data_IF_280567809321
#
_entry.id   IF_280567809321
#
_cell.length_a   1.000
_cell.length_b   1.000
_cell.length_c   1.000
_cell.angle_alpha   90.00
_cell.angle_beta   90.00
_cell.angle_gamma   90.00
#
_symmetry.space_group_name_H-M   'P 1'
#
loop_
_entity.id
_entity.type
_entity.pdbx_description
1 polymer ?
#
# COMPACT_ATOMS: atom_id res chain seq x y z
N UNK A 1 -32.57 27.60 -28.71
CA UNK A 1 -33.67 27.02 -28.20
C UNK A 1 -31.95 26.42 -26.92
N UNK A 2 -31.51 27.24 -26.48
CA UNK A 2 -31.63 28.34 -25.53
C UNK A 2 -32.90 28.03 -24.81
N UNK A 3 -32.32 27.60 -23.81
CA UNK A 3 -33.30 27.88 -22.53
C UNK A 3 -32.33 27.15 -21.51
N UNK A 4 -31.89 28.48 -20.64
CA UNK A 4 -31.40 28.91 -19.41
C UNK A 4 -32.58 28.15 -18.40
N UNK A 5 -32.27 28.45 -17.09
CA UNK A 5 -32.72 28.39 -15.97
C UNK A 5 -32.36 27.71 -14.43
N UNK A 6 -32.46 28.10 -13.50
CA UNK A 6 -31.83 28.60 -12.79
C UNK A 6 -30.64 28.13 -11.96
N UNK A 7 -29.48 29.18 -10.92
CA UNK A 7 -28.63 28.74 -10.22
C UNK A 7 -29.55 29.22 -8.72
N UNK A 8 -30.22 28.05 -8.13
CA UNK A 8 -30.89 28.39 -6.93
C UNK A 8 -29.75 28.43 -5.39
N UNK A 9 -29.25 29.33 -5.25
CA UNK A 9 -28.54 29.38 -4.04
C UNK A 9 -29.44 29.18 -2.51
N UNK A 10 -29.52 28.23 -1.88
CA UNK A 10 -29.86 28.21 -0.48
C UNK A 10 -30.87 26.69 -0.35
N UNK A 11 -30.26 26.22 -0.16
CA UNK A 11 -30.21 24.98 1.30
C UNK A 11 -29.24 24.47 1.90
N UNK A 12 -29.60 25.20 3.35
CA UNK A 12 -29.15 24.72 4.29
C UNK A 12 -29.22 22.68 4.83
N UNK A 13 -28.67 22.75 3.98
CA UNK A 13 -28.34 20.94 4.43
C UNK A 13 -26.94 20.68 4.69
N UNK A 14 -27.13 20.57 6.23
CA UNK A 14 -25.86 19.71 6.86
C UNK A 14 -25.51 18.53 6.17
N UNK A 15 -25.06 18.75 5.15
CA UNK A 15 -24.06 17.10 4.68
C UNK A 15 -23.59 16.65 5.93
N UNK A 16 -24.44 15.81 6.31
CA UNK A 16 -23.83 14.46 7.13
C UNK A 16 -23.25 13.41 5.86
N UNK A 17 -21.39 13.77 6.18
CA UNK A 17 -20.75 12.89 5.26
C UNK A 17 -20.91 11.23 6.14
N UNK A 18 -22.00 10.75 4.87
CA UNK A 18 -21.80 9.52 5.01
C UNK A 18 -20.64 9.08 5.24
N UNK A 19 -19.83 8.27 6.50
CA UNK A 19 -18.67 8.04 6.36
C UNK A 19 -18.50 6.44 5.23
N UNK A 20 -18.12 6.41 4.74
CA UNK A 20 -18.16 4.88 4.11
C UNK A 20 -17.15 3.92 4.73
N UNK A 21 -16.80 4.49 6.04
CA UNK A 21 -16.19 3.73 6.72
C UNK A 21 -17.01 3.19 7.93
N UNK A 22 -16.38 1.78 8.59
CA UNK A 22 -17.47 1.12 9.44
C UNK A 22 -17.37 1.88 10.79
N UNK A 23 -18.52 1.60 11.44
CA UNK A 23 -18.12 1.89 12.95
C UNK A 23 -17.11 1.62 13.92
N UNK A 24 -16.74 2.67 14.34
CA UNK A 24 -15.68 2.19 15.34
C UNK A 24 -15.47 0.74 15.58
N UNK A 25 -17.28 0.25 16.56
CA UNK A 25 -17.46 -0.59 17.13
C UNK A 25 -17.65 -1.90 16.54
N UNK A 26 -17.58 -1.73 14.99
CA UNK A 26 -17.85 -2.93 13.61
C UNK A 26 -17.23 -4.09 14.61
N UNK A 27 -17.79 -5.29 14.89
CA UNK A 27 -17.06 -6.28 15.26
C UNK A 27 -16.43 -7.48 13.81
N UNK A 28 -15.54 -7.63 13.75
CA UNK A 28 -14.70 -8.62 12.66
C UNK A 28 -14.97 -9.75 12.81
N UNK A 29 -15.65 -10.71 11.94
CA UNK A 29 -15.79 -12.04 12.22
C UNK A 29 -14.55 -12.83 11.61
N UNK A 30 -13.91 -14.13 12.06
CA UNK A 30 -12.54 -14.45 11.10
C UNK A 30 -12.96 -15.29 10.05
N UNK A 31 -14.47 -15.39 9.83
CA UNK A 31 -14.69 -16.32 8.66
C UNK A 31 -15.52 -15.54 7.37
N UNK A 32 -15.12 -14.56 8.02
CA UNK A 32 -16.39 -12.72 6.90
C UNK A 32 -14.89 -12.29 6.00
N UNK A 33 -15.15 -12.07 5.38
CA UNK A 33 -13.96 -11.04 4.41
C UNK A 33 -14.01 -9.46 4.84
N UNK A 34 -12.91 -8.97 4.99
CA UNK A 34 -12.19 -7.67 5.48
C UNK A 34 -12.85 -7.09 4.70
N UNK A 35 -13.34 -5.92 5.31
CA UNK A 35 -13.56 -4.58 4.20
C UNK A 35 -12.54 -4.10 3.61
N UNK A 36 -12.55 -3.04 2.52
CA UNK A 36 -11.88 -2.70 2.59
C UNK A 36 -11.13 -1.49 3.06
N UNK A 37 -12.60 -0.93 3.51
CA UNK A 37 -12.13 0.95 3.95
C UNK A 37 -12.51 0.52 5.57
N UNK A 38 -11.14 0.39 6.58
CA UNK A 38 -11.41 0.56 7.91
C UNK A 38 -11.21 1.99 9.21
N UNK A 39 -11.98 1.63 9.88
CA UNK A 39 -11.53 3.27 10.67
C UNK A 39 -10.06 3.28 11.23
N UNK A 40 -9.40 2.10 10.88
CA UNK A 40 -8.08 2.52 11.35
C UNK A 40 -7.47 3.41 10.30
N UNK A 41 -7.65 3.45 9.75
CA UNK A 41 -7.04 4.35 7.73
C UNK A 41 -7.68 5.79 8.32
N UNK A 42 -6.30 6.51 8.79
CA UNK A 42 -6.48 7.63 9.24
C UNK A 42 -6.37 8.78 7.91
N UNK A 43 -6.39 8.64 7.14
CA UNK A 43 -5.91 9.31 5.83
C UNK A 43 -4.39 9.40 5.69
N UNK A 44 -3.82 10.93 5.92
CA UNK A 44 -2.66 11.52 5.52
C UNK A 44 -1.61 10.79 6.67
N UNK A 45 -0.71 10.50 6.05
CA UNK A 45 0.53 9.58 7.10
C UNK A 45 1.68 10.79 7.01
N UNK A 46 2.38 10.85 8.42
CA UNK A 46 3.31 11.69 8.66
C UNK A 46 4.68 10.81 7.90
N UNK A 47 5.14 11.19 7.32
CA UNK A 47 5.96 10.52 6.18
C UNK A 47 7.45 11.19 7.08
N UNK A 48 8.08 10.10 7.63
CA UNK A 48 9.28 10.49 8.27
C UNK A 48 10.72 10.13 6.71
N UNK A 49 11.54 11.03 6.39
CA UNK A 49 13.01 10.19 5.33
C UNK A 49 13.79 9.95 5.86
N UNK A 50 14.17 10.39 7.38
CA UNK A 50 15.22 10.02 8.15
C UNK A 50 15.62 8.68 7.64
N UNK A 51 16.82 8.49 7.48
CA UNK A 51 17.33 6.72 7.58
C UNK A 51 17.36 6.71 8.97
N UNK A 52 17.55 5.16 8.73
CA UNK A 52 17.26 4.38 9.51
C UNK A 52 17.97 2.76 9.64
N UNK A 53 18.88 2.33 10.35
CA UNK A 53 18.85 0.67 9.82
C UNK A 53 18.08 -0.24 10.01
N UNK A 54 18.54 -1.26 9.04
CA UNK A 54 17.78 -2.43 9.32
C UNK A 54 17.91 -3.17 10.50
N UNK A 55 18.74 -2.73 11.33
CA UNK A 55 18.36 -3.58 13.25
C UNK A 55 17.65 -2.62 13.58
N UNK A 56 17.34 -1.26 13.83
CA UNK A 56 16.65 -0.63 14.26
C UNK A 56 14.86 -1.15 13.52
N UNK A 57 14.80 -1.23 12.19
CA UNK A 57 13.41 -1.95 11.97
C UNK A 57 13.07 -3.37 12.48
N UNK A 58 14.14 -3.93 12.67
CA UNK A 58 14.16 -5.25 13.63
C UNK A 58 13.79 -5.27 14.56
N UNK A 59 14.49 -4.16 15.56
CA UNK A 59 13.90 -3.81 17.32
C UNK A 59 12.32 -3.32 16.82
N UNK A 60 12.12 -2.57 16.34
CA UNK A 60 11.13 -1.46 15.61
C UNK A 60 10.13 -2.38 16.21
N UNK A 61 10.52 -3.33 14.97
CA UNK A 61 8.79 -4.78 15.06
C UNK A 61 9.48 -6.37 15.75
N UNK A 62 10.15 -6.03 16.52
CA UNK A 62 10.43 -7.52 17.53
C UNK A 62 9.57 -7.69 18.19
N UNK A 63 8.32 -6.67 18.62
CA UNK A 63 7.20 -7.47 19.77
C UNK A 63 5.90 -7.57 18.96
N UNK A 64 6.41 -7.62 17.60
CA UNK A 64 5.18 -7.95 16.58
C UNK A 64 5.69 -9.14 16.12
N UNK A 65 4.32 -10.29 17.23
CA UNK A 65 4.70 -11.67 17.00
C UNK A 65 3.68 -11.98 15.78
N UNK A 66 3.05 -10.92 15.30
CA UNK A 66 2.37 -11.58 13.98
C UNK A 66 3.11 -11.51 12.52
N UNK A 67 4.03 -10.70 12.40
CA UNK A 67 4.79 -10.77 11.35
C UNK A 67 5.62 -12.15 11.95
N UNK A 68 5.98 -12.49 10.57
CA UNK A 68 6.17 -14.10 10.09
C UNK A 68 7.33 -13.82 9.19
N UNK A 69 8.38 -14.94 9.00
CA UNK A 69 9.79 -14.80 8.83
C UNK A 69 9.39 -14.44 6.88
N UNK A 70 10.21 -13.73 5.95
CA UNK A 70 10.27 -13.57 4.94
C UNK A 70 8.79 -12.01 4.83
N UNK A 71 8.64 -11.29 5.98
CA UNK A 71 7.53 -10.48 5.73
C UNK A 71 6.29 -11.09 5.65
N UNK A 72 6.11 -11.84 6.06
CA UNK A 72 4.38 -12.46 5.37
C UNK A 72 3.77 -11.85 6.70
N UNK A 73 2.48 -11.07 6.69
CA UNK A 73 1.62 -11.24 7.80
C UNK A 73 -0.25 -11.29 6.90
N UNK A 74 -0.32 -11.37 7.92
CA UNK A 74 -2.04 -11.61 8.01
C UNK A 74 -3.33 -11.76 8.85
N UNK A 75 -4.28 -10.64 8.74
CA UNK A 75 -4.98 -10.31 9.74
C UNK A 75 -5.45 -11.95 10.22
N UNK A 76 -5.78 -11.81 11.38
CA UNK A 76 -6.47 -13.18 12.67
C UNK A 76 -7.84 -13.13 12.79
N UNK A 77 -8.64 -11.57 12.88
CA UNK A 77 -10.31 -11.08 12.97
C UNK A 77 -10.79 -11.24 12.09
N UNK A 78 -10.22 -10.95 10.31
CA UNK A 78 -11.24 -11.01 9.42
C UNK A 78 -10.59 -12.05 8.11
N UNK A 79 -10.88 -12.89 6.99
CA UNK A 79 -9.97 -13.34 5.98
C UNK A 79 -9.96 -12.31 4.99
N UNK A 80 -8.67 -11.68 4.96
CA UNK A 80 -8.04 -11.12 3.58
C UNK A 80 -8.26 -10.99 2.48
N UNK A 81 -9.27 -9.45 1.89
CA UNK A 81 -9.94 -9.81 0.59
C UNK A 81 -8.89 -9.75 -0.43
N UNK A 82 -7.52 -9.46 -0.02
CA UNK A 82 -6.17 -9.85 -0.81
C UNK A 82 -5.28 -10.48 -0.41
N UNK A 83 -4.68 -11.10 -1.05
CA UNK A 83 -3.00 -11.80 -0.79
C UNK A 83 -2.43 -10.71 -1.66
N UNK A 84 -1.60 -10.16 -1.17
CA UNK A 84 -0.63 -9.21 -1.72
C UNK A 84 0.86 -9.66 -2.09
N UNK A 85 1.88 -9.80 -2.83
CA UNK A 85 3.13 -10.05 -3.33
C UNK A 85 3.46 -8.60 -3.28
N UNK A 86 4.35 -8.29 -2.66
CA UNK A 86 4.89 -6.49 -2.97
C UNK A 86 6.38 -6.90 -3.11
N UNK A 87 6.62 -6.42 -4.76
CA UNK A 87 7.59 -6.98 -6.14
C UNK A 87 8.85 -5.67 -5.34
N UNK A 88 9.76 -5.44 -5.34
CA UNK A 88 10.39 -4.48 -4.85
C UNK A 88 11.90 -4.58 -5.70
N UNK A 89 11.90 -3.99 -6.84
CA UNK A 89 13.59 -4.45 -7.63
C UNK A 89 14.31 -3.74 -7.25
N UNK A 90 15.88 -4.22 -6.77
CA UNK A 90 16.69 -3.74 -5.78
C UNK A 90 18.02 -3.53 -6.40
N UNK A 91 19.19 -2.52 -5.72
CA UNK A 91 20.25 -2.48 -6.21
C UNK A 91 20.75 -1.80 -5.51
N UNK A 92 21.81 -1.96 -4.66
CA UNK A 92 22.39 -1.10 -3.79
C UNK A 92 21.94 0.24 -3.03
N UNK A 93 20.47 0.11 -2.52
CA UNK A 93 19.97 0.84 -2.28
C UNK A 93 19.07 0.91 -0.38
N UNK A 94 20.50 0.12 -0.11
CA UNK A 94 20.35 -0.19 1.61
C UNK A 94 19.77 0.80 2.47
N UNK A 95 20.36 2.40 2.10
CA UNK A 95 19.24 3.19 3.41
C UNK A 95 17.97 3.39 2.85
N UNK A 96 17.47 3.25 1.96
CA UNK A 96 16.25 3.40 1.16
C UNK A 96 15.08 2.12 1.90
N UNK A 97 15.75 1.42 1.60
CA UNK A 97 14.58 0.11 2.01
C UNK A 97 14.17 -0.23 3.60
N UNK A 98 15.00 0.36 4.64
CA UNK A 98 14.63 0.15 5.90
C UNK A 98 13.73 1.41 6.09
N UNK A 99 13.68 2.38 5.55
CA UNK A 99 12.71 3.56 5.22
C UNK A 99 11.19 2.91 4.84
N UNK A 100 11.80 2.39 3.62
CA UNK A 100 10.25 1.83 3.10
C UNK A 100 9.69 0.73 4.20
N UNK A 101 10.24 -0.12 4.87
CA UNK A 101 9.38 -0.77 5.40
C UNK A 101 8.54 -0.41 6.85
N UNK A 102 9.50 1.01 7.34
CA UNK A 102 9.12 1.51 8.50
C UNK A 102 7.88 2.19 7.93
N UNK A 103 7.22 2.50 6.55
CA UNK A 103 5.73 2.77 6.73
C UNK A 103 4.97 1.95 5.86
N UNK A 104 5.35 0.91 4.86
CA UNK A 104 4.76 0.21 4.22
C UNK A 104 3.75 -0.83 5.36
N UNK A 105 5.06 -1.23 6.19
CA UNK A 105 4.34 -2.38 7.22
C UNK A 105 3.48 -2.06 8.15
N UNK A 106 3.62 -0.61 8.33
CA UNK A 106 2.04 -0.52 9.39
C UNK A 106 0.83 -0.58 8.50
N UNK A 107 0.96 0.46 7.41
CA UNK A 107 -0.19 0.79 6.71
C UNK A 107 -0.43 -0.15 5.77
N UNK A 108 0.01 -1.65 5.22
CA UNK A 108 -0.14 -2.68 4.85
C UNK A 108 -1.02 -3.80 6.29
N UNK A 109 -0.63 -3.44 7.33
CA UNK A 109 -1.52 -4.26 8.30
C UNK A 109 -2.64 -3.28 9.24
N UNK A 110 -3.08 -2.09 8.81
CA UNK A 110 -3.90 -1.52 9.19
C UNK A 110 -5.16 -1.38 7.98
N UNK A 111 -4.36 -1.61 6.89
CA UNK A 111 -5.16 -2.20 5.29
C UNK A 111 -5.75 -3.96 5.91
N UNK A 112 -5.56 -4.39 6.34
CA UNK A 112 -5.93 -6.11 6.69
C UNK A 112 -5.93 -6.94 5.22
N UNK A 113 -4.42 -6.40 4.70
CA UNK A 113 -4.05 -7.31 3.79
C UNK A 113 -3.43 -8.60 3.95
N UNK A 114 -3.24 -9.50 3.43
CA UNK A 114 -2.48 -10.41 3.58
C UNK A 114 -1.26 -9.95 2.49
N UNK A 115 -0.48 -10.14 3.15
CA UNK A 115 1.31 -9.96 2.13
C UNK A 115 2.07 -10.56 2.96
N UNK A 116 3.34 -10.36 1.80
CA UNK A 116 4.79 -10.56 1.91
C UNK A 116 5.54 -9.39 1.02
N UNK A 117 6.66 -9.45 1.39
CA UNK A 117 7.88 -8.27 0.48
C UNK A 117 8.64 -9.42 -0.30
N UNK A 118 8.69 -8.93 -1.23
CA UNK A 118 10.26 -9.94 -2.26
C UNK A 118 11.07 -8.76 -2.83
N UNK A 119 12.29 -8.44 -2.18
CA UNK A 119 13.01 -7.31 -2.51
C UNK A 119 14.12 -8.87 -3.83
N UNK A 120 13.72 -7.88 -4.98
CA UNK A 120 14.48 -8.65 -6.14
C UNK A 120 15.70 -7.77 -6.46
N UNK A 121 16.99 -8.29 -6.02
CA UNK A 121 18.38 -7.55 -5.81
C UNK A 121 18.95 -8.27 -7.20
N UNK A 122 19.25 -7.40 -8.09
CA UNK A 122 20.11 -7.78 -9.18
C UNK A 122 21.68 -7.84 -8.80
N UNK A 123 22.36 -8.47 -9.29
CA UNK A 123 23.28 -8.70 -8.79
C UNK A 123 24.53 -8.17 -10.20
N UNK A 124 25.39 -8.21 -9.68
CA UNK A 124 26.53 -7.76 -10.34
C UNK A 124 26.35 -5.86 -11.02
N UNK A 125 27.02 -5.43 -12.44
CA UNK A 125 27.53 -4.19 -12.59
C UNK A 125 26.89 -3.73 -14.10
N UNK A 126 25.84 -4.89 -14.61
CA UNK A 126 25.40 -4.62 -15.77
C UNK A 126 24.01 -3.41 -15.51
N UNK A 127 23.49 -2.69 -16.27
CA UNK A 127 22.77 -1.52 -16.69
C UNK A 127 21.81 -2.12 -15.63
N UNK A 128 20.70 -1.55 -14.44
CA UNK A 128 19.79 -1.92 -13.88
C UNK A 128 18.91 -2.17 -14.73
N UNK A 129 17.57 -3.16 -14.74
CA UNK A 129 16.50 -3.72 -15.50
C UNK A 129 15.74 -3.75 -14.70
N UNK A 130 14.75 -2.97 -14.38
CA UNK A 130 13.37 -3.03 -13.29
C UNK A 130 12.39 -3.73 -13.87
N UNK A 131 12.12 -3.88 -15.16
CA UNK A 131 11.22 -4.98 -15.60
C UNK A 131 11.28 -6.38 -15.19
N UNK A 132 12.59 -6.53 -15.76
CA UNK A 132 13.31 -7.61 -15.41
C UNK A 132 12.61 -8.36 -14.17
N UNK A 133 13.59 -7.85 -13.39
CA UNK A 133 13.37 -7.85 -11.60
C UNK A 133 12.17 -8.44 -11.77
N UNK A 134 10.50 -7.03 -11.89
CA UNK A 134 9.47 -7.43 -11.53
C UNK A 134 9.00 -8.78 -12.09
N UNK A 135 9.39 -9.21 -13.64
CA UNK A 135 8.80 -10.82 -13.60
C UNK A 135 9.67 -11.85 -12.99
N UNK A 136 10.81 -11.41 -12.74
CA UNK A 136 11.41 -12.29 -11.72
C UNK A 136 10.85 -12.58 -10.17
N UNK A 137 10.58 -11.46 -9.52
CA UNK A 137 9.78 -11.38 -8.64
C UNK A 137 7.96 -11.90 -8.65
N UNK A 138 7.70 -11.80 -9.97
CA UNK A 138 6.00 -12.17 -10.15
C UNK A 138 6.67 -14.07 -9.79
N UNK A 139 7.02 -14.54 -11.00
CA UNK A 139 7.83 -15.95 -11.16
C UNK A 139 8.39 -16.76 -9.26
N UNK A 140 8.58 -15.56 -9.29
CA UNK A 140 9.70 -16.30 -7.51
C UNK A 140 8.07 -16.47 -6.78
N UNK A 141 7.83 -15.10 -6.32
CA UNK A 141 6.41 -14.50 -5.55
C UNK A 141 5.11 -15.69 -5.35
N UNK A 142 5.00 -16.36 -7.19
CA UNK A 142 4.14 -17.72 -7.61
C UNK A 142 4.28 -18.91 -6.73
N UNK A 143 5.76 -18.93 -6.30
CA UNK A 143 6.19 -20.46 -5.54
C UNK A 143 6.11 -20.26 -4.31
N UNK A 144 5.34 -19.37 -3.42
CA UNK A 144 6.02 -19.21 -2.11
C UNK A 144 4.38 -19.51 -1.91
N UNK A 145 3.50 -18.72 -2.29
CA UNK A 145 1.97 -18.52 -1.85
C UNK A 145 1.37 -18.55 -3.20
N UNK A 146 0.00 -18.69 -3.26
CA UNK A 146 -0.75 -18.52 -4.38
C UNK A 146 -1.29 -17.12 -4.23
N UNK A 147 -0.45 -15.75 -5.02
CA UNK A 147 -1.21 -14.60 -4.38
C UNK A 147 -2.20 -13.94 -5.30
N UNK A 148 -2.96 -13.37 -4.89
CA UNK A 148 -4.57 -12.86 -5.40
C UNK A 148 -3.48 -11.67 -6.32
N UNK A 149 -2.81 -10.70 -6.03
CA UNK A 149 -3.01 -9.77 -6.44
C UNK A 149 -0.89 -9.31 -6.22
N UNK A 150 -0.47 -8.92 -7.12
CA UNK A 150 0.64 -8.17 -7.38
C UNK A 150 1.05 -6.56 -7.45
N UNK A 151 1.89 -5.99 -6.28
CA UNK A 151 2.37 -4.66 -6.25
C UNK A 151 4.08 -4.88 -6.93
N UNK A 152 4.05 -4.13 -8.07
CA UNK A 152 5.28 -3.33 -8.34
C UNK A 152 5.32 -2.21 -7.80
N UNK A 153 6.60 -2.00 -6.93
CA UNK A 153 6.67 -1.14 -5.94
C UNK A 153 8.18 -0.78 -5.67
N UNK A 154 8.10 0.70 -6.57
CA UNK A 154 9.83 1.06 -5.75
C UNK A 154 10.41 1.31 -4.67
N UNK A 155 11.55 0.73 -4.11
CA UNK A 155 12.02 1.33 -2.81
C UNK A 155 12.09 2.53 -2.29
N UNK A 156 12.06 4.01 -2.94
CA UNK A 156 11.92 4.87 -2.60
C UNK A 156 10.57 5.74 -3.10
N UNK A 157 9.69 5.02 -3.26
CA UNK A 157 8.20 5.30 -3.20
C UNK A 157 7.31 5.20 -1.90
N UNK A 158 7.46 6.33 -1.20
CA UNK A 158 6.60 6.20 0.11
C UNK A 158 4.96 6.81 0.03
N UNK A 159 3.87 6.15 0.07
CA UNK A 159 2.80 6.28 0.33
C UNK A 159 2.68 7.07 1.56
N UNK A 160 1.87 8.49 1.06
CA UNK A 160 1.86 10.11 2.00
C UNK A 160 -0.27 9.78 2.52
N UNK A 161 -0.63 8.29 2.20
CA UNK A 161 -1.99 8.33 2.74
C UNK A 161 -2.28 6.76 2.77
N UNK A 162 -2.90 6.51 3.95
CA UNK A 162 -3.60 5.06 4.37
C UNK A 162 -4.35 4.80 3.57
N UNK A 163 -5.36 5.56 3.33
CA UNK A 163 -6.58 5.25 1.82
C UNK A 163 -6.03 4.91 0.79
N UNK A 164 -5.23 5.28 0.30
CA UNK A 164 -4.50 4.39 -0.75
C UNK A 164 -4.55 2.98 -0.56
N UNK A 165 -5.45 2.16 -0.51
CA UNK A 165 -5.68 0.59 -0.70
C UNK A 165 -4.55 -0.15 -1.16
N UNK A 166 -3.96 -0.63 -0.77
CA UNK A 166 -2.71 -1.80 -1.85
C UNK A 166 -3.15 -2.86 -1.91
N UNK A 167 -4.58 -2.89 -2.07
CA UNK A 167 -5.55 -3.69 -2.86
C UNK A 167 -5.36 -3.85 -4.53
N UNK A 168 -5.86 -4.84 -5.27
CA UNK A 168 -6.07 -5.42 -6.40
C UNK A 168 -7.47 -4.72 -6.56
N UNK A 169 -7.80 -4.82 -8.25
CA UNK A 169 -8.87 -4.17 -8.77
C UNK A 169 -9.76 -4.84 -9.72
N UNK A 170 -10.47 -4.81 -10.37
CA UNK A 170 -10.81 -5.36 -12.04
C UNK A 170 -9.82 -4.62 -13.13
N UNK A 171 -9.40 -3.88 -12.59
CA UNK A 171 -8.16 -3.17 -13.95
C UNK A 171 -7.20 -3.00 -13.26
N UNK A 172 -6.15 -3.16 -13.77
CA UNK A 172 -4.67 -2.63 -13.47
C UNK A 172 -4.55 -1.62 -12.74
N UNK A 173 -3.87 -0.83 -11.55
CA UNK A 173 -4.37 0.20 -10.68
C UNK A 173 -2.94 0.91 -10.58
N UNK A 174 -2.88 2.28 -11.11
CA UNK A 174 -1.61 2.90 -10.97
C UNK A 174 -1.68 3.23 -9.51
N UNK A 175 -0.48 3.49 -8.31
CA UNK A 175 -0.64 4.10 -7.10
C UNK A 175 -0.15 5.17 -7.09
N UNK A 176 0.91 5.40 -7.76
CA UNK A 176 2.01 6.63 -7.81
C UNK A 176 1.18 8.05 -8.60
N UNK A 177 -0.08 8.58 -8.26
CA UNK A 177 -0.35 9.45 -9.43
C UNK A 177 -0.23 10.41 -9.06
N UNK A 178 0.17 10.97 -8.05
CA UNK A 178 0.71 12.39 -7.75
C UNK A 178 2.35 12.05 -6.65
N UNK A 179 2.92 12.32 -6.64
CA UNK A 179 4.36 12.22 -6.31
C UNK A 179 5.05 13.78 -6.22
N UNK A 180 5.70 13.59 -5.24
CA UNK A 180 6.48 14.49 -4.33
C UNK A 180 7.33 15.84 -5.32
N UNK A 181 8.45 15.01 -6.15
CA UNK A 181 9.20 14.96 -7.01
C UNK A 181 8.76 16.10 -8.31
N UNK A 182 7.24 15.64 -8.38
CA UNK A 182 6.56 16.36 -9.79
C UNK A 182 5.42 17.39 -9.26
N UNK A 183 5.62 18.03 -7.99
CA UNK A 183 5.15 18.52 -7.22
C UNK A 183 3.63 18.47 -7.13
N UNK A 184 3.00 16.89 -7.04
CA UNK A 184 1.64 16.35 -7.38
C UNK A 184 1.10 16.47 -8.06
N UNK A 185 1.59 16.76 -9.81
CA UNK A 185 1.17 17.21 -10.85
C UNK A 185 1.38 16.04 -11.65
N UNK A 186 0.18 15.22 -12.26
CA UNK A 186 0.88 14.18 -13.81
C UNK A 186 2.08 14.93 -14.17
N UNK A 187 2.64 13.93 -14.86
CA UNK A 187 3.51 14.54 -16.23
C UNK A 187 2.83 14.25 -17.44
N UNK A 188 1.87 13.91 -17.62
CA UNK A 188 1.10 13.56 -18.69
C UNK A 188 0.08 14.01 -18.10
N UNK A 189 -1.33 14.05 -19.74
CA UNK A 189 -3.19 14.79 -19.64
C UNK A 189 -3.30 13.33 -18.89
N UNK A 190 -4.30 13.88 -18.40
CA UNK A 190 -5.69 12.58 -17.94
C UNK A 190 -6.40 11.92 -19.08
#
# INVERSE_FOLDING_TARGET
NDSDYPLDLNHSENFLQTTTFLPEDFTYFPNHTCPERFPSMKGPMDVNMSEISMDEIHQFFSQDTTIKLGGHWKPSDCLPHWKVAILIPFRNRFEHLPVLFRHLIPMLQRQHLQFAFYVIEQAGNQPFNRAMLFNVGFREAMKDLDWDCLIFHDVDHIPENDRNYYGCGQMPRHFATKLDKYMYILPYAE
#
